data_IF_570543473526
#
_entry.id   IF_570543473526
#
_cell.length_a   1.000
_cell.length_b   1.000
_cell.length_c   1.000
_cell.angle_alpha   90.00
_cell.angle_beta   90.00
_cell.angle_gamma   90.00
#
_symmetry.space_group_name_H-M   'P 1'
#
loop_
_entity.id
_entity.type
_entity.pdbx_description
1 polymer ?
#
# COMPACT_ATOMS: atom_id res chain seq x y z
N UNK A 1 -13.01 22.26 4.86
CA UNK A 1 -12.74 20.54 4.38
C UNK A 1 -12.43 20.06 6.01
N UNK A 2 -13.33 19.23 6.31
CA UNK A 2 -12.41 18.13 7.28
C UNK A 2 -12.25 17.12 6.69
N UNK A 3 -11.14 16.72 6.08
CA UNK A 3 -10.57 15.62 5.33
C UNK A 3 -11.03 14.54 6.62
N UNK A 4 -11.57 13.58 7.36
CA UNK A 4 -12.05 12.47 8.15
C UNK A 4 -10.36 11.44 7.32
N UNK A 5 -9.61 11.62 8.34
CA UNK A 5 -8.44 10.81 7.95
C UNK A 5 -8.81 10.04 9.42
N UNK A 6 -9.16 8.56 8.76
CA UNK A 6 -9.30 7.54 10.25
C UNK A 6 -7.82 6.60 10.02
N UNK A 7 -7.09 6.62 11.26
CA UNK A 7 -5.75 6.23 11.07
C UNK A 7 -6.34 4.37 11.90
N UNK A 8 -5.80 3.70 10.75
CA UNK A 8 -5.41 2.62 11.65
C UNK A 8 -4.56 1.88 11.96
N UNK A 9 -4.16 1.65 13.40
CA UNK A 9 -2.65 1.20 14.05
C UNK A 9 -3.53 -0.17 13.37
N UNK A 10 -2.06 -1.06 13.23
CA UNK A 10 -2.34 -2.43 13.12
C UNK A 10 -1.07 -2.88 14.05
N UNK A 11 -0.89 -3.33 15.68
CA UNK A 11 0.23 -3.54 16.20
C UNK A 11 -0.06 -4.94 15.82
N UNK A 12 0.97 -5.46 14.98
CA UNK A 12 1.68 -6.65 14.38
C UNK A 12 2.83 -6.92 14.99
N UNK A 13 2.68 -7.68 15.93
CA UNK A 13 3.88 -8.52 16.57
C UNK A 13 3.93 -8.43 18.54
N UNK A 14 2.76 -9.07 18.91
CA UNK A 14 3.33 -9.15 20.15
C UNK A 14 3.54 -10.48 20.33
N UNK A 15 5.56 -10.12 20.24
CA UNK A 15 6.46 -10.56 20.60
C UNK A 15 5.83 -11.15 21.78
N UNK A 16 5.77 -12.67 22.22
CA UNK A 16 5.22 -13.81 23.36
C UNK A 16 5.37 -12.95 24.81
N UNK A 17 4.46 -12.09 25.25
CA UNK A 17 4.20 -11.34 26.41
C UNK A 17 4.65 -9.62 26.11
N UNK A 18 3.43 -8.78 26.45
CA UNK A 18 2.99 -7.47 26.91
C UNK A 18 4.10 -7.27 27.43
N UNK A 19 5.64 -7.10 27.43
CA UNK A 19 6.67 -6.24 28.67
C UNK A 19 5.88 -5.28 28.70
N UNK A 20 5.28 -4.64 30.28
CA UNK A 20 5.61 -3.02 30.46
C UNK A 20 6.56 -2.74 31.51
N UNK A 21 6.19 -1.49 31.52
CA UNK A 21 7.81 -0.91 32.46
C UNK A 21 7.86 -1.43 33.70
N UNK A 22 7.17 -1.97 34.41
CA UNK A 22 7.14 -2.72 35.71
C UNK A 22 7.82 -4.34 35.29
N UNK A 23 7.47 -4.87 33.91
CA UNK A 23 8.27 -6.42 33.94
C UNK A 23 9.38 -6.46 33.96
N UNK A 24 10.30 -7.45 34.41
CA UNK A 24 11.36 -7.94 34.37
C UNK A 24 11.98 -8.44 33.52
N UNK A 25 13.07 -8.09 32.86
CA UNK A 25 13.70 -8.85 31.68
C UNK A 25 15.48 -9.36 31.86
N UNK A 26 15.78 -10.72 31.89
CA UNK A 26 16.59 -10.96 31.64
C UNK A 26 17.80 -10.62 30.92
N UNK A 27 18.66 -9.82 31.52
CA UNK A 27 19.79 -9.46 30.24
C UNK A 27 20.63 -10.64 29.54
N UNK A 28 20.37 -10.92 28.56
CA UNK A 28 21.21 -12.57 27.78
C UNK A 28 22.83 -11.85 27.96
N UNK A 29 23.22 -11.05 28.15
CA UNK A 29 24.73 -10.89 28.21
C UNK A 29 25.59 -11.29 29.76
N UNK A 30 24.39 -11.15 30.86
CA UNK A 30 25.05 -11.14 32.01
C UNK A 30 24.31 -11.94 33.08
N UNK A 31 23.09 -12.37 32.67
CA UNK A 31 21.96 -13.24 33.36
C UNK A 31 21.39 -12.22 34.33
N UNK A 32 21.88 -11.03 34.40
CA UNK A 32 21.06 -9.54 35.63
C UNK A 32 19.04 -9.88 35.04
N UNK A 33 18.32 -10.26 35.74
CA UNK A 33 17.09 -9.93 35.96
C UNK A 33 16.75 -8.17 36.69
N UNK A 34 16.42 -7.39 35.54
CA UNK A 34 16.27 -5.96 35.39
C UNK A 34 14.52 -5.59 34.74
N UNK A 35 14.10 -4.04 35.32
CA UNK A 35 12.87 -3.69 35.05
C UNK A 35 13.41 -3.14 33.90
N UNK A 36 12.51 -3.25 32.62
CA UNK A 36 12.50 -3.22 31.64
C UNK A 36 13.00 -1.58 31.37
N UNK A 37 12.04 -0.97 32.06
CA UNK A 37 12.36 0.50 32.34
C UNK A 37 13.92 0.94 32.23
N UNK A 38 14.32 0.29 32.97
CA UNK A 38 15.77 0.36 33.71
C UNK A 38 16.81 0.01 32.44
N UNK A 39 16.24 -1.10 31.29
CA UNK A 39 17.32 -0.95 30.52
C UNK A 39 17.07 -0.37 28.99
N UNK A 40 15.99 0.78 28.97
CA UNK A 40 15.93 1.42 27.65
C UNK A 40 17.23 2.38 28.04
N UNK A 41 18.00 3.04 29.14
CA UNK A 41 19.35 2.89 28.85
C UNK A 41 20.82 1.94 28.79
N UNK A 42 20.08 0.79 29.07
CA UNK A 42 21.31 -0.28 28.87
C UNK A 42 21.35 -0.75 30.61
N UNK A 43 21.49 -2.04 30.11
CA UNK A 43 22.15 -2.92 31.39
C UNK A 43 22.52 -1.93 32.36
N UNK A 44 22.42 -2.09 33.57
CA UNK A 44 23.19 -1.32 34.63
C UNK A 44 23.85 -1.99 35.89
N UNK A 45 24.26 -3.45 35.17
CA UNK A 45 25.35 -4.13 35.80
C UNK A 45 26.19 -4.61 34.43
N UNK A 46 26.28 -4.87 33.14
CA UNK A 46 27.26 -4.42 31.92
C UNK A 46 26.81 -4.03 30.95
N UNK A 47 26.00 -2.93 31.09
CA UNK A 47 26.15 -1.85 30.15
C UNK A 47 25.60 -2.56 29.00
N UNK A 48 24.98 -3.62 28.53
CA UNK A 48 24.65 -4.02 26.91
C UNK A 48 23.56 -2.91 27.01
N UNK A 49 23.20 -2.31 25.62
CA UNK A 49 22.47 -1.69 25.25
C UNK A 49 21.20 -2.37 24.22
N UNK A 50 20.00 -2.31 24.74
CA UNK A 50 18.82 -2.88 24.19
C UNK A 50 18.13 -1.94 22.89
N UNK A 51 17.63 -2.77 21.76
CA UNK A 51 16.77 -2.10 21.07
C UNK A 51 15.39 -2.49 21.65
N UNK A 52 15.05 -0.60 21.33
CA UNK A 52 13.56 -0.54 21.65
C UNK A 52 12.52 -1.64 21.15
N UNK A 53 12.78 -2.09 20.13
CA UNK A 53 11.85 -3.32 19.48
C UNK A 53 11.85 -4.77 20.00
N UNK A 54 13.28 -4.93 21.44
CA UNK A 54 13.14 -6.24 22.20
C UNK A 54 12.73 -5.68 23.67
N UNK A 55 12.29 -4.41 24.31
CA UNK A 55 12.08 -4.12 25.07
C UNK A 55 10.46 -4.43 25.24
N UNK A 56 10.34 -3.52 24.22
CA UNK A 56 8.46 -2.64 23.84
C UNK A 56 8.03 -3.55 22.60
N UNK A 57 6.68 -3.66 22.73
CA UNK A 57 5.82 -3.77 21.27
C UNK A 57 6.18 -2.29 20.50
N UNK A 58 6.29 -2.67 18.94
CA UNK A 58 6.80 -2.26 18.32
C UNK A 58 5.09 -2.31 17.14
N UNK A 59 4.96 -0.93 16.67
CA UNK A 59 4.45 -1.06 15.61
C UNK A 59 5.38 -1.37 14.15
N UNK A 60 4.78 -2.37 13.67
CA UNK A 60 5.23 -2.71 11.93
C UNK A 60 4.79 -2.05 11.29
N UNK A 61 3.90 -2.09 11.02
CA UNK A 61 2.93 -1.41 9.89
C UNK A 61 1.87 -0.08 10.00
N UNK A 62 1.75 0.90 9.88
CA UNK A 62 0.51 2.12 9.90
C UNK A 62 0.55 2.40 8.56
N UNK A 63 -0.86 2.64 8.40
CA UNK A 63 -2.21 3.45 7.24
C UNK A 63 -2.69 4.34 7.54
N UNK A 64 -2.91 5.39 6.62
CA UNK A 64 -3.91 6.08 6.53
C UNK A 64 -4.73 5.86 5.44
N UNK A 65 -6.13 5.58 5.89
CA UNK A 65 -7.10 4.96 4.86
C UNK A 65 -7.84 6.50 4.59
N UNK A 66 -7.73 7.22 3.64
CA UNK A 66 -8.32 8.58 2.79
C UNK A 66 -9.51 8.07 3.08
N UNK A 67 -10.84 8.71 3.76
CA UNK A 67 -12.04 8.42 3.56
C UNK A 67 -12.44 8.65 1.75
N UNK A 68 -12.58 8.18 0.80
CA UNK A 68 -12.87 8.42 -0.12
C UNK A 68 -14.51 8.68 -0.57
N UNK A 69 -15.19 8.88 0.87
CA UNK A 69 -16.52 9.40 0.74
C UNK A 69 -16.47 10.68 -0.13
N UNK A 70 -17.30 10.33 -1.16
CA UNK A 70 -17.90 12.04 -2.00
C UNK A 70 -18.78 12.54 -1.50
N UNK A 71 -18.00 14.11 -1.15
CA UNK A 71 -18.87 14.95 -0.44
C UNK A 71 -20.51 15.03 -1.23
N UNK A 72 -21.33 15.32 -0.12
CA UNK A 72 -22.79 15.87 -0.70
C UNK A 72 -23.11 16.61 -1.57
N UNK A 73 -22.28 17.62 -2.04
CA UNK A 73 -21.67 18.41 -2.79
C UNK A 73 -21.93 18.03 -4.24
N UNK A 74 -20.61 16.59 -4.13
CA UNK A 74 -20.05 16.16 -5.25
C UNK A 74 -20.96 15.06 -6.44
N UNK A 75 -21.80 14.39 -4.74
CA UNK A 75 -22.85 13.64 -5.33
C UNK A 75 -23.87 14.55 -6.33
N UNK A 76 -24.64 15.39 -5.71
CA UNK A 76 -25.70 16.22 -5.75
C UNK A 76 -25.33 16.63 -7.37
N UNK A 77 -24.29 17.12 -7.68
CA UNK A 77 -23.48 17.75 -9.29
C UNK A 77 -23.44 16.42 -9.81
N UNK A 78 -22.84 15.12 -10.00
CA UNK A 78 -22.97 14.12 -10.20
C UNK A 78 -24.25 14.08 -11.15
N UNK A 79 -24.98 13.71 -9.86
CA UNK A 79 -26.50 13.32 -10.45
C UNK A 79 -27.23 14.08 -11.37
N UNK A 80 -27.13 15.35 -10.92
CA UNK A 80 -27.76 16.47 -12.28
C UNK A 80 -27.55 16.41 -13.09
N UNK A 81 -25.87 16.17 -13.93
CA UNK A 81 -25.97 15.85 -14.98
C UNK A 81 -26.58 14.58 -15.90
N UNK A 82 -26.94 13.96 -15.00
CA UNK A 82 -27.75 12.81 -15.67
C UNK A 82 -28.98 13.25 -15.78
N UNK A 83 -29.91 13.65 -14.72
CA UNK A 83 -31.29 14.18 -14.51
C UNK A 83 -31.45 15.21 -15.21
N UNK A 84 -30.79 16.55 -15.88
CA UNK A 84 -31.40 17.18 -16.08
C UNK A 84 -31.39 17.45 -17.52
N UNK A 85 -30.69 16.93 -18.55
CA UNK A 85 -30.79 16.72 -20.12
C UNK A 85 -32.09 15.60 -20.50
N UNK A 86 -32.64 14.97 -19.59
CA UNK A 86 -34.12 14.07 -20.00
C UNK A 86 -34.97 15.07 -19.17
N UNK A 87 -34.80 15.58 -18.72
CA UNK A 87 -35.85 16.75 -18.01
C UNK A 87 -36.46 17.19 -19.27
N UNK A 88 -35.41 18.01 -19.37
CA UNK A 88 -35.62 19.09 -20.60
C UNK A 88 -36.09 18.56 -21.80
N UNK A 89 -35.18 17.31 -22.29
CA UNK A 89 -35.91 16.87 -23.56
C UNK A 89 -37.67 16.31 -23.04
N UNK A 90 -38.52 15.55 -22.12
CA UNK A 90 -39.26 15.32 -22.00
C UNK A 90 -40.58 16.58 -21.93
N UNK A 91 -39.82 17.41 -20.98
CA UNK A 91 -40.42 18.82 -21.16
C UNK A 91 -40.86 19.34 -22.42
N UNK A 92 -39.71 19.86 -23.37
CA UNK A 92 -40.19 20.30 -24.31
C UNK A 92 -41.15 19.18 -25.51
N UNK A 93 -41.25 17.73 -25.22
CA UNK A 93 -42.07 16.71 -25.64
C UNK A 93 -43.20 17.09 -25.34
N UNK A 94 -43.28 16.89 -24.03
CA UNK A 94 -44.91 17.20 -23.45
C UNK A 94 -45.21 18.53 -23.63
N UNK A 95 -45.03 19.33 -23.41
CA UNK A 95 -45.00 20.55 -24.09
C UNK A 95 -45.67 20.88 -25.14
N UNK A 96 -44.93 20.15 -26.36
CA UNK A 96 -45.55 20.30 -27.71
C UNK A 96 -46.87 19.73 -27.58
N UNK A 97 -46.94 17.96 -27.14
CA UNK A 97 -48.05 17.24 -26.81
C UNK A 97 -49.45 17.83 -26.07
N UNK A 98 -49.28 18.48 -24.98
CA UNK A 98 -50.04 18.65 -24.38
C UNK A 98 -50.92 20.65 -25.63
N UNK A 99 -50.07 20.88 -25.98
CA UNK A 99 -50.49 22.20 -26.90
C UNK A 99 -50.99 21.91 -28.19
N UNK A 100 -50.98 20.59 -28.52
CA UNK A 100 -51.35 20.31 -30.21
C UNK A 100 -52.67 19.76 -29.63
N UNK A 101 -52.62 19.04 -28.67
CA UNK A 101 -54.19 18.16 -27.98
C UNK A 101 -55.07 19.34 -27.51
N UNK A 102 -54.76 20.48 -27.37
CA UNK A 102 -55.77 21.29 -26.54
C UNK A 102 -56.39 22.10 -27.93
N UNK A 103 -57.99 21.67 -27.49
CA UNK A 103 -58.79 22.85 -28.41
C UNK A 103 -58.27 24.41 -28.37
N UNK A 104 -58.37 24.89 -27.33
CA UNK A 104 -58.16 26.39 -27.20
C UNK A 104 -56.79 27.14 -26.89
N UNK A 105 -55.77 25.98 -27.47
CA UNK A 105 -54.09 26.11 -27.33
C UNK A 105 -53.94 27.28 -25.88
N UNK A 106 -53.98 26.85 -24.92
CA UNK A 106 -53.90 27.63 -23.72
C UNK A 106 -52.28 26.95 -23.63
N UNK A 107 -51.46 27.80 -24.18
CA UNK A 107 -50.00 27.90 -23.61
C UNK A 107 -49.24 27.85 -22.05
N UNK A 108 -49.77 28.15 -21.18
CA UNK A 108 -49.77 28.16 -20.25
C UNK A 108 -50.20 26.63 -18.97
N UNK A 109 -51.47 25.84 -19.54
CA UNK A 109 -51.35 24.35 -19.15
C UNK A 109 -51.04 23.61 -20.35
N UNK A 110 -49.94 23.98 -21.09
CA UNK A 110 -49.04 23.31 -21.85
C UNK A 110 -48.27 23.27 -21.52
N UNK A 111 -47.29 24.41 -20.71
CA UNK A 111 -46.06 24.23 -20.09
C UNK A 111 -46.08 23.80 -18.80
N UNK A 112 -47.67 23.52 -18.06
CA UNK A 112 -47.72 23.15 -16.58
C UNK A 112 -47.31 21.77 -16.89
N UNK A 113 -48.52 20.95 -17.66
CA UNK A 113 -48.23 19.29 -18.34
C UNK A 113 -46.93 19.05 -18.71
N UNK A 114 -46.23 19.75 -19.46
CA UNK A 114 -44.56 19.60 -20.07
C UNK A 114 -43.84 19.64 -18.74
N UNK A 115 -43.96 20.07 -17.41
CA UNK A 115 -43.16 20.87 -16.34
C UNK A 115 -43.43 19.17 -15.65
N UNK A 116 -44.46 18.97 -15.12
CA UNK A 116 -44.80 17.97 -14.66
C UNK A 116 -44.37 16.18 -15.42
N UNK A 117 -44.90 16.00 -17.00
CA UNK A 117 -44.05 15.10 -17.35
C UNK A 117 -43.03 14.90 -17.78
N UNK A 118 -42.08 16.27 -17.93
CA UNK A 118 -41.18 16.70 -17.99
C UNK A 118 -40.16 15.59 -16.68
N UNK A 119 -40.39 16.44 -15.35
CA UNK A 119 -39.78 16.12 -13.93
C UNK A 119 -40.26 14.33 -13.82
N UNK A 120 -41.38 14.13 -13.85
CA UNK A 120 -41.94 12.96 -14.01
C UNK A 120 -40.77 12.01 -14.91
N UNK A 121 -40.79 11.61 -16.00
CA UNK A 121 -40.64 10.48 -17.24
C UNK A 121 -39.01 11.03 -17.24
N UNK A 122 -38.82 12.34 -17.05
CA UNK A 122 -37.07 12.48 -17.81
C UNK A 122 -36.70 12.71 -16.56
N UNK A 123 -37.03 12.97 -15.60
CA UNK A 123 -36.18 12.63 -13.86
C UNK A 123 -36.47 11.00 -13.85
N UNK A 124 -37.39 10.10 -13.76
CA UNK A 124 -37.21 8.97 -13.41
C UNK A 124 -36.01 8.12 -14.84
N UNK A 125 -35.89 8.88 -16.22
CA UNK A 125 -34.65 7.65 -16.55
C UNK A 125 -33.60 8.25 -16.40
N UNK A 126 -33.76 9.94 -16.05
CA UNK A 126 -31.87 10.07 -15.92
C UNK A 126 -31.41 9.45 -14.63
N UNK A 127 -32.60 9.01 -13.70
CA UNK A 127 -32.12 8.63 -12.50
C UNK A 127 -32.13 7.34 -12.66
N UNK A 128 -32.29 6.51 -13.73
CA UNK A 128 -31.92 4.49 -14.34
C UNK A 128 -30.84 4.82 -15.23
N UNK A 129 -30.33 5.92 -15.63
CA UNK A 129 -29.59 5.70 -16.64
C UNK A 129 -28.20 6.28 -15.74
N UNK A 130 -28.49 6.84 -13.72
CA UNK A 130 -27.20 7.48 -13.37
C UNK A 130 -27.03 6.29 -12.72
N UNK A 131 -28.14 5.21 -12.44
CA UNK A 131 -27.98 3.93 -11.50
C UNK A 131 -26.88 2.82 -11.97
N UNK A 132 -27.41 2.94 -13.62
CA UNK A 132 -26.78 2.36 -14.37
C UNK A 132 -25.39 2.53 -14.76
N UNK A 133 -25.25 3.93 -14.57
CA UNK A 133 -23.88 4.22 -14.95
C UNK A 133 -22.76 3.85 -13.33
N UNK A 134 -23.59 4.23 -12.29
CA UNK A 134 -22.62 4.11 -11.06
C UNK A 134 -22.74 2.39 -11.13
N UNK A 135 -23.52 1.68 -11.32
CA UNK A 135 -23.26 -0.27 -11.35
C UNK A 135 -22.64 -0.49 -12.15
N UNK A 136 -22.19 0.21 -13.60
CA UNK A 136 -21.17 -0.33 -14.24
C UNK A 136 -20.09 -0.32 -13.53
N UNK A 137 -19.59 1.03 -13.28
CA UNK A 137 -18.65 1.38 -12.60
C UNK A 137 -18.36 0.44 -11.16
N UNK A 138 -18.94 -0.04 -10.29
CA UNK A 138 -18.95 -0.73 -9.25
C UNK A 138 -18.68 -2.34 -10.23
N UNK A 139 -19.10 -2.94 -10.68
CA UNK A 139 -18.90 -3.80 -11.67
C UNK A 139 -17.49 -4.31 -12.37
N UNK A 140 -17.10 -3.27 -12.80
CA UNK A 140 -15.66 -2.52 -13.90
C UNK A 140 -15.03 -2.83 -12.48
N UNK A 141 -14.76 -2.51 -11.34
CA UNK A 141 -13.93 -1.84 -10.30
C UNK A 141 -14.01 -3.17 -9.51
N UNK A 142 -15.11 -3.97 -9.13
CA UNK A 142 -15.04 -4.75 -8.56
C UNK A 142 -14.69 -6.03 -9.48
N UNK A 143 -14.72 -6.56 -10.77
CA UNK A 143 -14.18 -7.35 -11.86
C UNK A 143 -12.71 -7.18 -12.14
N UNK A 144 -12.26 -6.09 -11.36
CA UNK A 144 -10.81 -5.82 -11.27
C UNK A 144 -9.96 -6.12 -10.41
N UNK A 145 -11.51 -6.26 -9.05
CA UNK A 145 -10.71 -6.45 -7.78
C UNK A 145 -10.87 -7.86 -7.78
N UNK A 146 -11.97 -8.47 -7.89
CA UNK A 146 -11.85 -9.95 -7.94
C UNK A 146 -10.48 -10.98 -8.79
N UNK A 147 -10.36 -10.21 -9.97
CA UNK A 147 -9.37 -11.12 -10.37
C UNK A 147 -8.01 -10.72 -9.45
N UNK A 148 -7.95 -9.64 -9.01
CA UNK A 148 -6.75 -9.50 -7.74
C UNK A 148 -6.71 -10.08 -6.34
N UNK A 149 -7.93 -10.29 -5.76
CA UNK A 149 -8.41 -11.34 -4.80
C UNK A 149 -8.10 -12.64 -5.26
N UNK A 150 -8.40 -13.29 -6.17
CA UNK A 150 -7.64 -14.59 -6.51
C UNK A 150 -6.53 -14.86 -6.75
N UNK A 151 -5.82 -14.13 -7.02
CA UNK A 151 -4.22 -13.96 -7.38
C UNK A 151 -3.50 -13.97 -6.04
N UNK A 152 -4.48 -12.60 -5.04
CA UNK A 152 -3.57 -12.97 -4.42
C UNK A 152 -3.90 -14.60 -3.08
N UNK A 153 -5.04 -14.52 -2.79
CA UNK A 153 -5.76 -15.87 -2.26
C UNK A 153 -4.27 -16.81 -2.42
N UNK A 154 -4.12 -17.59 -4.03
CA UNK A 154 -3.39 -18.26 -4.45
C UNK A 154 -1.57 -17.87 -4.10
N UNK A 155 -1.29 -16.68 -4.03
CA UNK A 155 0.27 -16.00 -3.81
C UNK A 155 0.04 -16.36 -2.39
N UNK A 156 -0.14 -16.16 -1.72
CA UNK A 156 -0.29 -16.46 -0.02
C UNK A 156 -0.46 -17.86 -0.07
N UNK A 157 -0.90 -18.50 -0.08
CA UNK A 157 -0.78 -19.87 0.10
C UNK A 157 0.25 -20.35 -0.60
N UNK A 158 0.60 -20.40 -1.45
CA UNK A 158 1.85 -20.90 -2.54
C UNK A 158 3.06 -20.50 -2.02
N UNK A 159 3.17 -19.00 -1.28
CA UNK A 159 4.14 -18.42 -0.44
C UNK A 159 4.67 -19.17 0.70
N UNK A 160 3.53 -19.13 1.54
CA UNK A 160 3.59 -19.65 3.25
C UNK A 160 3.86 -21.14 2.59
N UNK A 161 3.08 -21.95 1.75
CA UNK A 161 3.41 -23.14 1.61
C UNK A 161 4.90 -23.67 1.23
N UNK A 162 5.67 -22.96 0.58
CA UNK A 162 6.82 -22.80 -0.22
C UNK A 162 7.96 -22.65 0.98
N UNK A 163 7.66 -21.49 2.06
CA UNK A 163 8.40 -20.89 3.09
C UNK A 163 8.98 -22.09 4.27
N UNK A 164 7.81 -22.68 4.29
CA UNK A 164 7.35 -23.38 5.51
C UNK A 164 9.12 -24.65 5.61
N UNK A 165 9.21 -25.11 4.35
CA UNK A 165 10.51 -25.51 4.30
C UNK A 165 11.75 -25.17 5.21
N UNK A 166 11.84 -23.68 4.96
CA UNK A 166 12.83 -22.81 5.30
C UNK A 166 12.53 -22.10 6.94
N UNK A 167 11.40 -21.61 6.98
CA UNK A 167 11.27 -21.36 8.71
C UNK A 167 9.36 -21.25 8.66
N UNK A 168 8.83 -21.97 9.06
CA UNK A 168 7.27 -21.73 9.36
C UNK A 168 6.87 -20.65 9.90
N UNK A 169 7.48 -19.70 10.87
CA UNK A 169 7.09 -18.23 10.97
C UNK A 169 6.57 -17.46 10.22
N UNK A 170 7.19 -17.41 8.89
CA UNK A 170 7.36 -16.48 7.95
C UNK A 170 6.16 -16.58 7.14
N UNK A 171 5.29 -15.12 7.55
CA UNK A 171 4.01 -15.28 6.87
C UNK A 171 4.05 -14.67 5.27
N UNK A 172 3.31 -14.75 4.53
CA UNK A 172 3.27 -14.00 3.47
C UNK A 172 3.15 -12.17 4.12
N UNK A 173 1.91 -11.93 4.41
CA UNK A 173 1.84 -10.49 4.85
C UNK A 173 3.67 -9.53 5.52
N UNK A 174 4.30 -10.43 5.99
CA UNK A 174 5.11 -10.22 6.73
C UNK A 174 5.81 -9.55 5.24
N UNK A 175 6.12 -11.16 3.87
CA UNK A 175 7.35 -10.47 3.22
C UNK A 175 6.44 -9.56 2.45
N UNK A 176 4.95 -9.19 1.89
CA UNK A 176 4.46 -7.95 1.48
C UNK A 176 4.90 -7.14 1.98
N UNK A 177 4.86 -6.99 3.71
CA UNK A 177 5.05 -5.47 3.84
C UNK A 177 6.75 -4.89 4.16
N UNK A 178 7.80 -6.34 3.98
CA UNK A 178 9.32 -5.92 3.33
C UNK A 178 9.18 -5.79 1.61
N UNK A 179 8.72 -6.50 0.73
CA UNK A 179 8.63 -6.43 -0.60
C UNK A 179 7.92 -4.82 -0.67
N UNK A 180 7.08 -4.19 -0.24
CA UNK A 180 6.65 -2.53 -0.52
C UNK A 180 8.06 -1.51 0.44
N UNK A 181 7.90 -2.02 1.50
CA UNK A 181 9.13 -1.35 1.87
C UNK A 181 10.32 -1.08 1.00
N UNK A 182 11.21 -2.11 0.72
CA UNK A 182 12.45 -2.30 -0.05
C UNK A 182 12.19 -1.54 -1.31
N UNK A 183 10.63 -1.77 -2.16
CA UNK A 183 10.50 -1.02 -3.01
C UNK A 183 10.49 0.62 -3.19
N UNK A 184 9.70 1.21 -2.09
CA UNK A 184 9.63 2.58 -2.03
C UNK A 184 10.68 3.15 -1.40
N UNK A 185 11.77 2.47 -0.48
CA UNK A 185 13.35 2.43 -0.60
C UNK A 185 14.05 3.06 -1.57
N UNK A 186 13.82 1.78 -2.44
CA UNK A 186 15.01 2.03 -4.11
C UNK A 186 14.18 2.83 -4.72
N UNK A 187 12.69 3.40 -5.25
CA UNK A 187 12.08 3.99 -6.20
C UNK A 187 12.52 5.77 -5.71
N UNK A 188 12.25 5.96 -3.65
CA UNK A 188 12.53 7.35 -3.50
C UNK A 188 14.00 7.49 -3.26
N UNK A 189 14.89 6.53 -3.38
CA UNK A 189 16.96 6.81 -3.33
C UNK A 189 17.05 7.76 -4.29
N UNK A 190 18.10 9.28 -3.77
CA UNK A 190 18.63 10.19 -4.99
C UNK A 190 19.17 9.10 -5.93
N UNK A 191 19.97 7.55 -5.42
CA UNK A 191 20.76 6.56 -6.31
C UNK A 191 20.45 5.54 -5.94
N UNK A 192 19.52 4.68 -6.39
CA UNK A 192 18.86 3.25 -6.36
C UNK A 192 20.25 2.88 -5.77
N UNK A 193 21.43 3.10 -7.21
CA UNK A 193 22.35 1.58 -7.77
C UNK A 193 23.44 1.41 -6.60
N UNK A 194 23.58 2.39 -5.27
CA UNK A 194 24.91 2.47 -4.55
C UNK A 194 23.79 2.20 -3.58
N UNK A 195 22.28 1.78 -3.14
CA UNK A 195 21.89 1.08 -2.06
C UNK A 195 21.90 -0.34 -2.40
N UNK A 196 23.34 -0.67 -1.24
CA UNK A 196 22.81 -2.39 -0.51
C UNK A 196 22.09 -2.99 -1.17
N UNK A 197 20.82 -2.68 -0.56
CA UNK A 197 19.11 -4.17 -1.26
C UNK A 197 18.75 -3.59 -2.57
N UNK A 198 19.80 -2.98 -3.06
CA UNK A 198 19.59 -3.28 -4.64
C UNK A 198 20.62 -3.64 -5.42
N UNK A 199 20.41 -4.43 -6.44
CA UNK A 199 21.61 -5.39 -7.87
C UNK A 199 20.94 -5.26 -8.96
N UNK A 200 20.02 -4.80 -9.26
CA UNK A 200 19.28 -4.34 -10.60
C UNK A 200 19.99 -3.17 -11.58
N UNK A 201 19.27 -3.16 -12.45
CA UNK A 201 19.90 -2.18 -13.04
C UNK A 201 19.33 -0.63 -13.32
N UNK A 202 19.95 0.14 -13.48
CA UNK A 202 19.45 1.16 -13.34
C UNK A 202 18.34 1.86 -13.51
N UNK A 203 17.34 2.71 -12.75
CA UNK A 203 15.80 2.79 -12.89
C UNK A 203 15.13 4.22 -12.27
N UNK A 204 16.34 5.28 -12.66
CA UNK A 204 16.31 6.59 -12.68
C UNK A 204 15.37 7.04 -13.45
N UNK A 205 15.41 6.45 -14.52
CA UNK A 205 13.64 7.48 -16.01
C UNK A 205 13.25 6.81 -15.52
N UNK A 206 12.65 5.48 -14.88
CA UNK A 206 12.06 4.77 -14.68
C UNK A 206 10.60 5.52 -13.91
N UNK A 207 11.33 6.27 -12.23
CA UNK A 207 10.29 6.66 -11.56
C UNK A 207 10.64 8.04 -11.39
N UNK A 208 11.54 8.99 -12.18
CA UNK A 208 11.60 9.82 -12.19
C UNK A 208 10.61 11.10 -11.57
N UNK A 209 9.65 10.75 -12.26
CA UNK A 209 8.29 11.33 -12.37
C UNK A 209 7.04 11.43 -10.97
N UNK A 210 7.59 9.94 -10.26
CA UNK A 210 6.72 9.83 -9.18
C UNK A 210 7.40 9.95 -7.84
N UNK A 211 6.39 11.20 -7.21
CA UNK A 211 6.17 11.79 -6.02
C UNK A 211 5.61 11.05 -5.01
N UNK A 212 5.01 9.79 -5.12
CA UNK A 212 4.20 9.36 -4.10
C UNK A 212 3.85 7.84 -4.77
N UNK A 213 4.18 7.02 -3.82
CA UNK A 213 3.37 5.28 -4.41
C UNK A 213 2.60 4.77 -2.92
N UNK A 214 1.18 4.50 -3.39
CA UNK A 214 0.28 3.96 -2.96
C UNK A 214 -0.25 2.70 -2.88
N UNK A 215 0.13 1.79 -2.10
CA UNK A 215 -0.10 0.37 -2.04
C UNK A 215 -1.42 -0.02 -1.67
N UNK A 216 -1.84 -1.05 -3.08
CA UNK A 216 -3.42 -1.02 -3.33
C UNK A 216 -3.77 -2.53 -1.99
N UNK A 217 -3.20 -2.96 -1.19
CA UNK A 217 -3.25 -4.09 -0.73
C UNK A 217 -2.93 -5.14 -1.37
N UNK A 218 -2.77 -5.07 -2.40
CA UNK A 218 -2.22 -6.69 -3.47
C UNK A 218 -0.51 -6.76 -4.06
N UNK A 219 0.01 -7.92 -3.17
CA UNK A 219 1.09 -8.34 -4.10
C UNK A 219 0.54 -9.92 -4.78
N UNK A 220 0.48 -9.81 -5.92
CA UNK A 220 0.71 -10.78 -6.68
C UNK A 220 2.03 -11.71 -6.53
N UNK A 221 2.44 -12.94 -6.47
CA UNK A 221 3.69 -14.11 -6.74
C UNK A 221 3.36 -14.76 -7.91
N UNK A 222 4.19 -13.96 -8.73
CA UNK A 222 4.37 -14.65 -10.30
C UNK A 222 5.20 -15.97 -10.40
N UNK A 223 6.19 -16.22 -9.58
CA UNK A 223 7.05 -17.08 -9.23
C UNK A 223 7.87 -17.15 -8.20
N UNK A 224 8.40 -17.91 -7.52
CA UNK A 224 8.62 -18.64 -6.40
C UNK A 224 9.30 -19.67 -6.61
N UNK A 225 10.73 -19.86 -6.64
CA UNK A 225 11.61 -20.90 -6.71
C UNK A 225 13.38 -20.70 -6.22
N UNK A 226 14.04 -22.12 -5.96
CA UNK A 226 15.08 -21.91 -5.83
C UNK A 226 16.31 -22.27 -6.78
N UNK A 227 17.16 -21.50 -7.02
CA UNK A 227 18.40 -21.81 -7.48
C UNK A 227 19.62 -21.64 -7.11
N UNK A 228 20.71 -22.06 -7.08
CA UNK A 228 22.17 -22.16 -6.81
C UNK A 228 22.47 -21.33 -5.36
N UNK A 229 21.14 -22.02 -4.35
CA UNK A 229 21.63 -21.84 -3.08
C UNK A 229 20.54 -20.17 -2.55
N UNK A 230 19.58 -19.51 -3.64
CA UNK A 230 18.90 -18.57 -3.22
C UNK A 230 17.62 -18.93 -3.44
N UNK A 231 16.69 -18.70 -2.87
CA UNK A 231 15.36 -18.31 -2.59
C UNK A 231 15.01 -17.36 -3.75
N UNK A 232 14.01 -17.10 -4.87
CA UNK A 232 14.43 -16.35 -5.81
C UNK A 232 12.38 -16.40 -6.08
N UNK A 233 11.92 -14.84 -5.53
CA UNK A 233 10.45 -14.29 -5.68
C UNK A 233 10.77 -13.50 -7.02
N UNK A 234 9.79 -13.39 -7.43
CA UNK A 234 9.42 -12.28 -8.64
C UNK A 234 7.41 -12.06 -8.28
N UNK A 235 7.62 -11.04 -7.96
CA UNK A 235 6.06 -10.72 -7.74
C UNK A 235 5.71 -9.30 -8.68
N UNK A 236 4.36 -9.43 -8.20
CA UNK A 236 4.00 -7.29 -8.65
C UNK A 236 2.93 -7.22 -8.13
N UNK A 237 3.53 -6.37 -7.64
CA UNK A 237 2.85 -5.07 -6.43
C UNK A 237 2.36 -4.00 -7.05
N UNK A 238 0.63 -4.10 -6.74
CA UNK A 238 0.06 -3.04 -7.59
C UNK A 238 0.05 -1.69 -6.38
N UNK A 239 0.13 -0.76 -7.26
CA UNK A 239 0.26 0.57 -6.65
C UNK A 239 -0.55 1.66 -7.09
N UNK A 240 -1.43 2.65 -6.70
CA UNK A 240 -1.36 4.08 -7.17
C UNK A 240 0.30 4.83 -7.07
N UNK A 241 0.27 5.27 -8.58
CA UNK A 241 1.56 6.36 -7.91
C UNK A 241 1.03 7.66 -8.57
N UNK A 242 1.82 7.88 -7.72
CA UNK A 242 1.10 10.15 -8.04
C UNK A 242 2.34 10.47 -8.48
N UNK A 243 2.28 11.09 -9.77
CA UNK A 243 3.09 11.75 -11.43
C UNK A 243 2.91 13.30 -10.62
N UNK A 244 4.15 13.88 -10.58
CA UNK A 244 4.25 15.14 -11.16
C UNK A 244 4.68 15.48 -12.28
N UNK A 245 4.26 16.45 -13.21
CA UNK A 245 4.98 16.78 -14.54
C UNK A 245 4.44 18.14 -14.92
N UNK A 246 5.02 18.96 -15.73
CA UNK A 246 4.89 20.25 -15.41
C UNK A 246 3.84 21.07 -14.34
N UNK A 247 4.08 20.49 -13.22
CA UNK A 247 3.26 21.47 -12.14
C UNK A 247 1.64 20.90 -11.88
N UNK A 248 1.40 19.65 -12.66
CA UNK A 248 0.62 18.92 -12.87
C UNK A 248 0.31 17.69 -12.15
N UNK A 249 -0.41 17.22 -11.11
CA UNK A 249 0.03 16.13 -10.11
C UNK A 249 -0.84 14.76 -10.60
N UNK A 250 -1.03 13.96 -11.22
CA UNK A 250 -1.83 12.83 -12.11
C UNK A 250 -1.31 11.77 -11.10
N UNK A 251 -2.54 11.12 -10.59
CA UNK A 251 -2.56 9.84 -10.45
C UNK A 251 -2.53 8.34 -11.13
N UNK A 252 -2.32 7.51 -11.59
CA UNK A 252 -2.10 6.05 -12.20
C UNK A 252 -1.84 5.05 -11.29
N UNK A 253 -2.74 3.51 -11.70
CA UNK A 253 -3.18 3.18 -10.77
C UNK A 253 -2.33 1.76 -12.08
N UNK A 254 -0.72 0.97 -10.98
CA UNK A 254 -0.08 0.67 -11.94
C UNK A 254 0.39 -0.96 -11.51
N UNK A 255 1.33 -1.67 -11.78
CA UNK A 255 1.78 -2.48 -11.15
C UNK A 255 3.48 -2.73 -11.23
N UNK A 256 4.12 -2.67 -9.89
CA UNK A 256 5.27 -3.08 -10.25
C UNK A 256 5.85 -4.40 -10.05
N UNK A 257 6.53 -4.98 -10.81
CA UNK A 257 7.19 -6.25 -11.32
C UNK A 257 8.46 -6.33 -9.98
N UNK A 258 8.68 -6.87 -9.27
CA UNK A 258 9.82 -7.02 -8.11
C UNK A 258 10.62 -7.97 -8.32
N UNK A 259 11.86 -8.89 -8.84
CA UNK A 259 12.91 -9.69 -8.54
C UNK A 259 13.45 -9.68 -7.00
N UNK A 260 13.22 -10.30 -6.11
CA UNK A 260 14.23 -10.60 -4.93
C UNK A 260 14.78 -11.95 -4.91
N UNK A 261 15.84 -11.65 -4.06
CA UNK A 261 16.77 -12.70 -3.77
C UNK A 261 17.27 -13.23 -2.66
N UNK A 262 17.34 -14.28 -1.77
CA UNK A 262 17.60 -14.59 -0.97
C UNK A 262 18.33 -15.39 -0.34
N UNK A 263 19.71 -15.91 0.43
CA UNK A 263 20.41 -17.18 0.06
C UNK A 263 19.30 -17.88 1.35
N UNK A 264 19.76 -19.48 1.07
CA UNK A 264 18.75 -20.14 2.10
C UNK A 264 19.55 -20.71 3.02
N UNK A 265 20.77 -20.49 3.11
CA UNK A 265 21.42 -20.62 4.85
C UNK A 265 21.24 -19.78 5.33
N UNK A 266 20.83 -18.37 5.40
CA UNK A 266 20.70 -17.55 6.26
C UNK A 266 19.50 -17.31 6.83
N UNK A 267 19.44 -17.58 8.26
CA UNK A 267 18.55 -17.69 9.46
C UNK A 267 17.47 -16.25 9.32
N UNK A 268 16.58 -16.46 9.05
CA UNK A 268 15.70 -15.44 9.14
C UNK A 268 15.44 -14.07 10.67
N UNK A 269 15.95 -12.88 10.01
CA UNK A 269 15.49 -12.32 11.23
C UNK A 269 14.49 -11.36 11.10
N UNK A 270 13.23 -11.25 12.19
CA UNK A 270 11.89 -10.44 12.17
C UNK A 270 12.58 -9.38 12.30
N UNK A 271 13.68 -9.21 13.30
CA UNK A 271 14.18 -7.80 14.08
C UNK A 271 15.30 -6.80 13.11
N UNK A 272 15.30 -7.52 11.80
CA UNK A 272 16.36 -6.71 10.69
C UNK A 272 15.67 -5.75 10.26
N UNK A 273 16.89 -4.73 10.41
CA UNK A 273 16.61 -3.07 9.70
C UNK A 273 17.47 -2.76 9.47
N UNK A 274 17.42 -2.39 7.88
CA UNK A 274 18.77 -2.28 7.19
C UNK A 274 18.95 -0.81 7.67
N UNK A 275 18.59 0.36 8.29
CA UNK A 275 18.80 1.43 9.04
C UNK A 275 19.67 1.40 10.12
N UNK A 276 19.84 0.11 10.87
CA UNK A 276 20.62 -0.13 12.10
C UNK A 276 21.27 -1.27 12.19
N UNK A 277 22.52 -1.72 10.80
CA UNK A 277 23.28 -2.85 10.91
C UNK A 277 24.10 -3.04 11.78
N UNK A 278 24.61 -4.11 12.60
CA UNK A 278 25.59 -4.58 13.23
C UNK A 278 26.71 -4.91 12.24
N UNK A 279 28.01 -4.26 12.34
CA UNK A 279 29.13 -4.72 11.47
C UNK A 279 29.54 -6.57 12.39
N UNK A 280 29.56 -7.04 11.67
CA UNK A 280 29.84 -8.27 12.36
C UNK A 280 31.76 -8.59 12.61
N UNK A 281 32.39 -7.50 12.14
CA UNK A 281 33.69 -7.29 12.82
C UNK A 281 34.17 -6.36 13.90
N UNK A 282 33.33 -5.53 13.73
CA UNK A 282 33.75 -4.61 15.33
C UNK A 282 32.28 -4.09 16.07
N UNK A 283 31.20 -4.78 15.73
CA UNK A 283 29.96 -4.44 16.49
C UNK A 283 29.28 -3.19 16.02
N UNK A 284 30.03 -2.86 15.67
CA UNK A 284 29.81 -1.23 14.91
C UNK A 284 28.26 -1.26 14.31
N UNK A 285 27.56 -0.11 15.20
CA UNK A 285 26.42 0.06 14.31
C UNK A 285 26.15 1.21 13.60
N UNK A 286 25.37 0.73 12.10
CA UNK A 286 25.73 1.98 11.23
C UNK A 286 24.24 1.51 10.20
N UNK A 287 24.12 2.24 9.06
CA UNK A 287 22.84 2.97 8.16
C UNK A 287 23.56 2.47 7.03
N UNK A 288 23.00 1.00 6.39
CA UNK A 288 23.59 0.14 5.37
C UNK A 288 22.37 0.65 4.51
N UNK A 289 21.49 1.88 4.75
CA UNK A 289 20.56 2.38 3.40
C UNK A 289 21.53 3.75 2.66
N UNK A 290 22.82 3.93 3.72
CA UNK A 290 24.01 4.93 3.03
C UNK A 290 25.21 4.29 2.93
N UNK A 291 25.28 3.09 3.51
CA UNK A 291 27.19 3.07 3.29
C UNK A 291 26.98 1.48 3.27
N UNK A 292 28.05 1.02 2.30
CA UNK A 292 28.23 -0.15 1.59
C UNK A 292 28.97 -1.46 2.53
N UNK A 293 29.84 0.48 2.89
CA UNK A 293 31.09 -0.15 4.05
C UNK A 293 30.79 0.37 5.51
N UNK A 294 31.35 -0.56 5.91
CA UNK A 294 31.32 -0.24 8.06
C UNK A 294 32.24 1.06 7.77
N UNK A 295 31.28 2.48 8.48
CA UNK A 295 31.95 3.45 8.34
C UNK A 295 33.05 3.36 9.82
N UNK A 296 33.21 2.34 10.45
CA UNK A 296 34.24 2.25 11.73
C UNK A 296 35.76 1.40 11.40
N UNK A 297 35.60 0.29 10.71
CA UNK A 297 36.29 -0.36 10.72
C UNK A 297 36.18 -0.37 8.86
N UNK A 298 36.16 -0.05 8.01
CA UNK A 298 35.76 0.03 6.57
C UNK A 298 36.24 -1.49 6.07
N UNK A 299 35.07 -2.46 7.21
CA UNK A 299 35.14 -4.04 6.22
C UNK A 299 33.75 -3.74 5.33
N UNK A 300 33.93 -4.54 4.44
CA UNK A 300 32.91 -4.39 2.99
C UNK A 300 31.40 -5.37 4.38
N UNK A 301 30.86 -4.59 3.79
CA UNK A 301 29.04 -5.00 4.31
C UNK A 301 28.23 -5.74 2.74
N UNK A 302 27.89 -6.79 2.97
CA UNK A 302 27.32 -7.52 2.03
C UNK A 302 25.82 -7.67 2.52
N UNK A 303 24.97 -7.19 1.97
CA UNK A 303 23.24 -7.28 2.53
C UNK A 303 22.46 -8.96 2.35
N UNK A 304 23.20 -9.10 1.06
CA UNK A 304 22.87 -10.53 0.58
C UNK A 304 23.13 -11.60 2.06
N UNK A 305 23.65 -11.74 2.73
CA UNK A 305 24.31 -12.62 3.67
C UNK A 305 23.48 -12.33 5.15
N UNK A 306 22.22 -11.33 4.79
CA UNK A 306 21.56 -10.85 6.32
C UNK A 306 19.98 -11.24 5.80
N UNK A 307 19.47 -10.65 4.33
CA UNK A 307 17.73 -10.33 4.46
C UNK A 307 17.49 -10.96 2.73
N UNK A 308 16.92 -9.85 2.18
CA UNK A 308 16.46 -10.04 0.78
C UNK A 308 16.88 -8.79 0.16
N UNK A 309 17.75 -8.85 -1.12
CA UNK A 309 18.04 -8.10 -1.88
C UNK A 309 16.98 -8.23 -3.01
N UNK A 310 16.70 -6.74 -3.63
CA UNK A 310 15.86 -6.55 -4.85
C UNK A 310 16.84 -6.84 -6.44
N UNK A 311 17.17 -7.56 -6.97
CA UNK A 311 17.74 -7.81 -8.05
C UNK A 311 16.76 -7.20 -9.93
N UNK A 312 15.90 -6.55 -9.43
CA UNK A 312 14.85 -6.41 -10.28
C UNK A 312 13.86 -5.28 -10.13
N UNK A 313 13.48 -4.37 -10.76
CA UNK A 313 12.32 -3.54 -10.35
C UNK A 313 11.83 -2.86 -11.76
N UNK A 314 10.72 -3.27 -12.35
CA UNK A 314 10.05 -2.51 -13.37
C UNK A 314 8.27 -2.24 -13.49
N UNK A 315 8.48 -0.85 -13.85
CA UNK A 315 6.72 -0.75 -14.70
C UNK A 315 6.27 -1.63 -15.44
#
# INVERSE_FOLDING_TARGET
EKDSMIMYQTVTDVLSGVHVDDDYYCCPNCGANVKISQLVEGCPYCRTFFKMSELYPKVSNFYFLRDYGRTEKELKSEMSRFLLPPILVFFIIYTFVFFAGQAHKNIILALLGGAIGGVLSGGFLGYIIWAFSKLGRLFWDAGKSIGLLTNMAGSAKNFNNYMKRYNSEISFEYFQSKVISLIKVIVFSDNPNELPIYMGNDISNVFEDIIDMDFRGALALRKIREQDGKIIVVADAYMTNTYETDGKVKKKDESVNVVLERKTDVPFDFGFSIKKIQCKQCAGSFDATKNRICPYCNSPYQLEDMDWIVTSIKM
#
